data_IF_135018969394
#
_entry.id   IF_135018969394
#
_cell.length_a   1.000
_cell.length_b   1.000
_cell.length_c   1.000
_cell.angle_alpha   90.00
_cell.angle_beta   90.00
_cell.angle_gamma   90.00
#
_symmetry.space_group_name_H-M   'P 1'
#
loop_
_entity.id
_entity.type
_entity.pdbx_description
1 polymer ?
#
# COMPACT_ATOMS: atom_id res chain seq x y z
N UNK A 1 40.52 3.35 21.53
CA UNK A 1 39.70 4.71 20.64
C UNK A 1 38.52 3.91 20.09
N UNK A 2 37.18 4.94 20.10
CA UNK A 2 36.43 5.20 19.28
C UNK A 2 35.54 4.06 19.08
N UNK A 3 34.35 4.01 19.80
CA UNK A 3 32.80 3.72 19.97
C UNK A 3 32.46 3.94 18.26
N UNK A 4 31.74 3.57 17.59
CA UNK A 4 30.06 3.93 17.12
C UNK A 4 29.99 3.22 16.32
N UNK A 5 28.20 2.54 17.05
CA UNK A 5 26.85 2.22 16.40
C UNK A 5 27.22 1.29 15.19
N UNK A 6 27.08 0.24 15.91
CA UNK A 6 26.78 -1.27 15.03
C UNK A 6 25.37 -1.81 15.82
N UNK A 7 24.91 -0.59 16.56
CA UNK A 7 23.03 -0.96 17.09
C UNK A 7 22.12 -0.19 16.59
N UNK A 8 22.41 -0.04 14.86
CA UNK A 8 20.84 -0.04 14.51
C UNK A 8 20.56 -0.86 13.42
N UNK A 9 21.34 -1.87 13.22
CA UNK A 9 21.12 -2.98 12.66
C UNK A 9 20.09 -4.15 13.77
N UNK A 10 20.10 -3.80 14.93
CA UNK A 10 19.11 -5.07 15.43
C UNK A 10 17.95 -4.22 15.84
N UNK A 11 17.44 -3.01 15.67
CA UNK A 11 15.71 -2.90 15.73
C UNK A 11 15.44 -2.95 14.72
N UNK A 12 15.93 -3.29 13.29
CA UNK A 12 15.40 -3.88 12.29
C UNK A 12 14.46 -5.18 12.65
N UNK A 13 15.50 -6.23 13.43
CA UNK A 13 15.18 -7.49 13.35
C UNK A 13 14.08 -7.62 14.64
N UNK A 14 13.71 -6.90 15.46
CA UNK A 14 12.41 -7.15 16.54
C UNK A 14 11.14 -6.23 15.93
N UNK A 15 11.35 -5.82 14.74
CA UNK A 15 9.76 -5.33 13.96
C UNK A 15 9.58 -6.45 12.94
N UNK A 16 10.04 -7.56 12.87
CA UNK A 16 9.57 -8.62 11.90
C UNK A 16 8.79 -9.77 12.25
N UNK A 17 8.39 -9.80 13.85
CA UNK A 17 7.26 -10.64 14.07
C UNK A 17 6.11 -10.52 14.27
N UNK A 18 5.45 -9.06 13.11
CA UNK A 18 4.47 -8.67 13.53
C UNK A 18 3.84 -8.61 11.81
N UNK A 19 2.81 -9.28 11.43
CA UNK A 19 2.21 -8.86 10.08
C UNK A 19 2.21 -7.38 9.42
N UNK A 20 3.48 -6.83 8.55
CA UNK A 20 3.45 -5.35 8.31
C UNK A 20 1.96 -4.75 8.06
N UNK A 21 0.70 -5.17 7.60
CA UNK A 21 -0.19 -4.97 7.16
C UNK A 21 -1.30 -4.97 8.78
N UNK A 22 -1.13 -5.49 9.72
CA UNK A 22 -1.72 -5.75 10.79
C UNK A 22 -2.89 -4.32 11.23
N UNK A 23 -1.88 -3.14 11.52
CA UNK A 23 -1.88 -1.92 11.52
C UNK A 23 -2.99 -1.48 10.49
N UNK A 24 -2.81 -1.42 9.13
CA UNK A 24 -3.57 -1.20 7.78
C UNK A 24 -4.91 -1.42 8.23
N UNK A 25 -5.08 -3.52 8.48
CA UNK A 25 -6.48 -3.93 8.23
C UNK A 25 -7.21 -3.64 9.90
N UNK A 26 -6.41 -3.60 10.58
CA UNK A 26 -7.15 -2.86 11.78
C UNK A 26 -7.99 -1.44 11.95
N UNK A 27 -7.20 -0.37 10.82
CA UNK A 27 -7.80 0.93 11.27
C UNK A 27 -8.71 0.97 9.97
N UNK A 28 -8.92 -0.12 8.75
CA UNK A 28 -9.66 0.00 7.86
C UNK A 28 -11.12 -0.88 8.64
N UNK A 29 -10.94 -1.82 9.58
CA UNK A 29 -12.31 -2.53 10.22
C UNK A 29 -12.78 -1.53 11.12
N UNK A 30 -11.91 -0.52 11.71
CA UNK A 30 -12.69 1.02 12.47
C UNK A 30 -13.12 2.05 11.36
N UNK A 31 -13.47 1.58 10.20
CA UNK A 31 -13.35 2.36 9.25
C UNK A 31 -12.20 3.80 8.87
N UNK A 32 -11.48 3.82 9.43
CA UNK A 32 -10.98 5.18 9.46
C UNK A 32 -9.20 4.75 8.57
N UNK A 33 -9.76 4.95 7.36
CA UNK A 33 -9.17 4.87 6.14
C UNK A 33 -7.90 5.59 6.09
N UNK A 34 -8.08 6.72 6.68
CA UNK A 34 -6.81 7.40 6.34
C UNK A 34 -5.47 7.17 6.81
N UNK A 35 -6.37 6.22 8.44
CA UNK A 35 -5.09 6.20 9.26
C UNK A 35 -4.50 4.54 8.38
N UNK A 36 -5.82 3.75 7.96
CA UNK A 36 -5.20 2.76 6.93
C UNK A 36 -3.87 2.93 6.00
N UNK A 37 -4.19 4.16 5.25
CA UNK A 37 -3.52 4.56 4.24
C UNK A 37 -2.11 5.16 5.15
N UNK A 38 -2.01 5.93 5.97
CA UNK A 38 -0.91 6.26 6.60
C UNK A 38 0.25 4.76 6.98
N UNK A 39 -0.51 3.74 7.45
CA UNK A 39 0.18 2.50 7.97
C UNK A 39 0.49 1.64 6.94
N UNK A 40 -0.40 1.73 5.56
CA UNK A 40 -0.28 0.94 4.47
C UNK A 40 1.15 1.79 3.51
N UNK A 41 1.67 3.34 3.78
CA UNK A 41 2.45 3.73 2.58
C UNK A 41 3.56 3.48 4.10
N UNK A 42 4.13 3.16 5.52
CA UNK A 42 5.12 2.75 5.64
C UNK A 42 5.50 1.25 5.07
N UNK A 43 4.64 0.44 4.79
CA UNK A 43 5.08 -0.79 4.36
C UNK A 43 5.44 -0.76 3.22
N UNK A 44 4.94 0.31 2.15
CA UNK A 44 5.05 0.43 0.47
C UNK A 44 6.75 1.16 0.82
N UNK A 45 7.24 1.71 2.16
CA UNK A 45 8.24 2.22 1.23
C UNK A 45 9.57 0.72 1.78
N UNK A 46 9.30 -0.36 2.01
CA UNK A 46 10.04 -1.33 2.74
C UNK A 46 9.63 -2.44 1.63
N UNK A 47 8.33 -2.30 0.95
CA UNK A 47 8.10 -3.07 -0.52
C UNK A 47 7.50 -3.05 -1.50
N UNK A 48 7.96 -1.54 -2.03
CA UNK A 48 8.15 -1.03 -3.02
C UNK A 48 7.79 -1.38 -4.36
N UNK A 49 7.99 -2.76 -4.43
CA UNK A 49 7.68 -3.36 -6.10
C UNK A 49 6.49 -4.55 -6.01
N UNK A 50 5.68 -4.15 -4.45
CA UNK A 50 4.67 -5.13 -4.31
C UNK A 50 3.80 -4.39 -5.41
N UNK A 51 2.72 -5.22 -6.26
CA UNK A 51 1.54 -4.79 -6.35
C UNK A 51 0.27 -4.68 -5.59
N UNK A 52 0.03 -5.59 -4.99
CA UNK A 52 -0.56 -6.01 -3.79
C UNK A 52 -0.93 -4.84 -3.13
N UNK A 53 -0.09 -3.92 -2.67
CA UNK A 53 0.33 -2.96 -1.76
C UNK A 53 -0.53 -1.90 -2.29
N UNK A 54 -0.17 -1.28 -4.17
CA UNK A 54 -0.74 -0.80 -4.54
C UNK A 54 -2.13 -0.80 -4.93
N UNK A 55 -3.00 -2.27 -4.97
CA UNK A 55 -4.31 -2.61 -5.10
C UNK A 55 -4.72 -1.81 -4.13
N UNK A 56 -4.34 -2.34 -2.56
CA UNK A 56 -4.85 -1.88 -1.28
C UNK A 56 -4.93 -0.38 -1.41
N UNK A 57 -3.83 0.11 -1.79
CA UNK A 57 -3.70 1.46 -2.04
C UNK A 57 -4.68 2.16 -2.75
N UNK A 58 -4.90 1.96 -3.56
CA UNK A 58 -6.20 2.26 -4.46
C UNK A 58 -7.64 2.06 -4.22
N UNK A 59 -7.45 1.06 -3.34
CA UNK A 59 -9.35 0.64 -2.87
C UNK A 59 -9.12 1.61 -1.72
N UNK A 60 -8.54 1.98 -0.94
CA UNK A 60 -8.29 3.43 0.35
C UNK A 60 -8.52 4.39 -0.48
N UNK A 61 -7.71 4.87 -1.68
CA UNK A 61 -8.40 5.82 -2.24
C UNK A 61 -9.48 6.29 -2.74
N UNK A 62 -10.35 5.02 -2.87
CA UNK A 62 -11.88 4.83 -3.86
C UNK A 62 -12.22 5.35 -2.68
N UNK A 63 -12.77 4.36 -0.91
CA UNK A 63 -13.43 4.81 -0.15
C UNK A 63 -13.23 5.51 0.51
N UNK A 64 -12.45 6.83 0.07
CA UNK A 64 -12.13 8.07 0.61
C UNK A 64 -12.57 9.48 -0.31
N UNK A 65 -13.42 8.70 -1.54
CA UNK A 65 -13.74 9.79 -2.82
C UNK A 65 -12.56 9.94 -3.41
N UNK A 66 -11.21 9.87 -3.12
CA UNK A 66 -10.14 10.49 -3.99
C UNK A 66 -9.85 9.57 -5.32
N UNK A 67 -10.08 10.30 -6.39
CA UNK A 67 -10.34 9.29 -7.73
C UNK A 67 -9.04 9.60 -8.12
N UNK A 68 -8.53 11.06 -8.00
CA UNK A 68 -7.03 10.88 -8.89
C UNK A 68 -5.83 10.21 -7.95
N UNK A 69 -5.69 10.10 -6.96
CA UNK A 69 -4.71 8.94 -6.15
C UNK A 69 -5.06 7.53 -6.50
N UNK A 70 -6.66 7.27 -6.25
CA UNK A 70 -6.92 6.03 -6.82
C UNK A 70 -6.51 5.31 -7.68
N UNK A 71 -6.64 6.41 -9.10
CA UNK A 71 -6.47 5.76 -10.62
C UNK A 71 -4.80 5.91 -10.24
N UNK A 72 -4.14 6.78 -9.83
CA UNK A 72 -2.14 6.76 -9.71
C UNK A 72 -2.23 5.52 -8.97
N UNK A 73 -2.68 5.14 -8.42
CA UNK A 73 -2.54 3.91 -6.90
C UNK A 73 -2.34 2.39 -8.21
N UNK A 74 -3.67 2.44 -8.68
CA UNK A 74 -4.02 1.18 -10.35
C UNK A 74 -3.57 1.46 -11.46
N UNK A 75 -3.11 2.66 -11.30
CA UNK A 75 -1.61 2.55 -12.72
C UNK A 75 -0.16 1.91 -11.84
N UNK A 76 -0.14 1.61 -10.87
CA UNK A 76 0.95 1.62 -10.54
C UNK A 76 0.75 0.15 -9.88
N UNK A 77 -0.18 -0.37 -9.60
CA UNK A 77 -0.55 -1.75 -9.29
C UNK A 77 -0.42 -2.41 -10.46
N UNK A 78 -0.85 -1.93 -11.88
CA UNK A 78 -0.83 -2.56 -13.14
C UNK A 78 0.57 -2.47 -13.55
N UNK A 79 1.45 -1.44 -13.55
CA UNK A 79 2.68 -1.33 -13.73
C UNK A 79 3.82 -2.44 -12.87
N UNK A 80 3.33 -2.86 -11.71
CA UNK A 80 4.29 -3.97 -10.99
C UNK A 80 3.57 -5.49 -11.19
N UNK A 81 2.73 -5.35 -11.36
CA UNK A 81 1.60 -6.94 -11.53
C UNK A 81 2.04 -7.55 -12.04
N UNK A 82 2.38 -9.08 -11.64
CA UNK A 82 3.49 -10.14 -13.07
C UNK A 82 2.08 -10.73 -13.56
N UNK A 83 0.97 -11.09 -13.02
CA UNK A 83 0.07 -11.90 -13.34
C UNK A 83 -1.23 -11.13 -14.03
N UNK A 84 -1.87 -11.93 -14.94
CA UNK A 84 -3.02 -11.38 -15.68
C UNK A 84 -4.03 -10.86 -14.88
N UNK A 85 -4.77 -11.67 -13.69
CA UNK A 85 -5.72 -11.43 -13.63
C UNK A 85 -5.89 -10.03 -12.47
N UNK A 86 -4.73 -9.42 -11.79
CA UNK A 86 -4.49 -8.64 -10.98
C UNK A 86 -4.34 -7.30 -11.90
N UNK A 87 -3.44 -7.51 -13.18
CA UNK A 87 -3.60 -6.52 -14.36
C UNK A 87 -4.91 -6.32 -14.75
N UNK A 88 -6.22 -7.35 -15.22
CA UNK A 88 -7.59 -7.00 -15.00
C UNK A 88 -8.23 -6.28 -14.39
N UNK A 89 -7.92 -6.60 -13.07
CA UNK A 89 -8.67 -5.93 -12.10
C UNK A 89 -8.30 -4.39 -12.08
N UNK A 90 -7.12 -3.76 -12.12
CA UNK A 90 -6.66 -2.70 -12.04
C UNK A 90 -6.97 -1.84 -13.53
N UNK A 91 -7.35 -2.24 -14.27
CA UNK A 91 -7.88 -1.80 -16.17
C UNK A 91 -9.54 -1.86 -15.77
N UNK A 92 -10.42 -2.42 -15.16
CA UNK A 92 -11.32 -2.62 -14.88
C UNK A 92 -11.77 -1.30 -13.84
N UNK A 93 -10.95 -1.08 -12.67
CA UNK A 93 -11.21 0.19 -11.93
C UNK A 93 -10.76 1.52 -12.45
N UNK A 94 -10.20 1.69 -13.54
CA UNK A 94 -9.17 2.45 -14.00
C UNK A 94 -10.35 3.21 -15.02
N UNK A 95 -10.96 1.96 -15.90
CA UNK A 95 -12.07 2.27 -16.62
C UNK A 95 -13.31 2.85 -16.48
N UNK A 96 -13.75 1.97 -14.83
CA UNK A 96 -14.46 2.96 -14.15
C UNK A 96 -14.77 4.07 -13.60
N UNK A 97 -13.42 4.55 -12.67
CA UNK A 97 -13.18 5.96 -12.65
C UNK A 97 -12.90 6.96 -13.43
N UNK A 98 -12.74 6.39 -14.71
CA UNK A 98 -12.39 7.34 -15.53
C UNK A 98 -14.02 8.18 -16.21
N UNK A 99 -14.75 7.29 -15.95
CA UNK A 99 -16.52 7.42 -16.79
C UNK A 99 -17.12 7.84 -15.39
N UNK A 100 -16.22 8.19 -14.06
CA UNK A 100 -17.59 8.57 -12.87
C UNK A 100 -17.18 9.77 -12.72
N UNK A 101 -16.90 10.89 -13.86
CA UNK A 101 -15.76 11.92 -13.54
C UNK A 101 -17.20 12.83 -14.38
#
# INVERSE_FOLDING_TARGET
>A
MKTLISSILFCSFLLAQNNDLDPTFSAMNQGNYGKALESLNLVITTDSKNAELYRLKAMLHESLAETQEALSAWRMCKKLSKNNSLTLEANNHIQLLRQSK
#
